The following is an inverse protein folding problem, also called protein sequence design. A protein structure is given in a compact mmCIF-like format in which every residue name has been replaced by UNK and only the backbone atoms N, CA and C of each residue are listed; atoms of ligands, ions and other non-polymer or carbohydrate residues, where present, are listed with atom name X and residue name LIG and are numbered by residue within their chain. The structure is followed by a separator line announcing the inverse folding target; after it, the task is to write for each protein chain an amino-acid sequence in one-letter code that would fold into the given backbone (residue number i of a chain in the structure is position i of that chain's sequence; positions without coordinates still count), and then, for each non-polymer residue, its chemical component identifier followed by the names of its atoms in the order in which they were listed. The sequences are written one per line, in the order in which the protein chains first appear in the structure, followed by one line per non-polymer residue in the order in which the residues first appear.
data_IF_430292060212
#
_entry.id   IF_430292060212
#
_cell.length_a   1.000
_cell.length_b   1.000
_cell.length_c   1.000
_cell.angle_alpha   90.00
_cell.angle_beta   90.00
_cell.angle_gamma   90.00
#
_symmetry.space_group_name_H-M   'P 1'
#
loop_
_entity.id
_entity.type
_entity.pdbx_description
1 polymer ?
#
# COMPACT_ATOMS: atom_id res chain seq x y z
N UNK A 1 50.50 -27.07 -10.36
CA UNK A 1 49.09 -26.96 -10.05
C UNK A 1 48.49 -25.33 -10.31
N UNK A 2 47.45 -25.29 -11.41
CA UNK A 2 47.02 -23.74 -11.66
C UNK A 2 45.55 -24.20 -11.86
N UNK A 3 44.64 -25.75 -11.71
CA UNK A 3 43.50 -25.38 -12.30
C UNK A 3 42.09 -25.37 -11.12
N UNK A 4 42.29 -24.45 -9.86
CA UNK A 4 41.48 -24.56 -8.95
C UNK A 4 40.74 -22.92 -8.62
N UNK A 5 40.99 -21.88 -9.97
CA UNK A 5 40.45 -20.84 -9.91
C UNK A 5 39.54 -20.33 -10.60
N UNK A 6 39.47 -21.11 -11.91
CA UNK A 6 38.24 -20.71 -12.99
C UNK A 6 36.85 -21.44 -12.44
N UNK A 7 36.73 -22.46 -11.85
CA UNK A 7 35.71 -22.93 -11.04
C UNK A 7 34.95 -22.37 -10.24
N UNK A 8 36.02 -21.78 -9.33
CA UNK A 8 35.25 -21.37 -8.26
C UNK A 8 34.79 -19.65 -8.91
N UNK A 9 34.97 -19.02 -9.73
CA UNK A 9 34.38 -18.12 -10.20
C UNK A 9 33.16 -17.81 -11.09
N UNK A 10 33.46 -19.08 -11.62
CA UNK A 10 31.64 -19.19 -12.17
C UNK A 10 31.08 -20.01 -11.65
N UNK A 11 30.97 -20.51 -10.68
CA UNK A 11 29.90 -21.35 -9.49
C UNK A 11 29.01 -20.15 -8.39
N UNK A 12 30.48 -19.02 -8.53
CA UNK A 12 29.95 -17.64 -7.56
C UNK A 12 29.13 -16.76 -8.01
N UNK A 13 29.64 -16.64 -9.71
CA UNK A 13 28.13 -15.89 -10.57
C UNK A 13 27.00 -16.44 -10.85
N UNK A 14 27.27 -17.66 -10.97
CA UNK A 14 25.71 -18.50 -10.59
C UNK A 14 25.24 -18.24 -9.74
N UNK A 15 25.65 -18.58 -8.76
CA UNK A 15 25.23 -18.48 -7.08
C UNK A 15 23.98 -17.06 -7.13
N UNK A 16 25.35 -15.89 -7.30
CA UNK A 16 24.89 -14.57 -7.44
C UNK A 16 23.71 -13.95 -8.60
N UNK A 17 23.35 -14.86 -9.81
CA UNK A 17 22.66 -14.57 -10.76
C UNK A 17 21.29 -15.20 -9.92
N UNK A 18 21.21 -16.62 -9.47
CA UNK A 18 20.36 -17.03 -8.71
C UNK A 18 19.63 -16.36 -7.33
N UNK A 19 20.47 -15.28 -6.85
CA UNK A 19 19.95 -15.02 -5.60
C UNK A 19 19.33 -13.68 -6.54
N UNK A 20 19.93 -13.15 -7.08
CA UNK A 20 19.25 -12.09 -7.94
C UNK A 20 17.82 -12.07 -8.51
N UNK A 21 17.73 -12.99 -9.10
CA UNK A 21 16.45 -13.63 -9.60
C UNK A 21 15.53 -13.71 -8.16
N UNK A 22 15.96 -14.35 -7.60
CA UNK A 22 15.07 -14.71 -6.36
C UNK A 22 13.98 -13.11 -6.01
N UNK A 23 15.62 -12.02 -5.42
CA UNK A 23 15.28 -10.81 -5.29
C UNK A 23 14.01 -10.19 -5.96
N UNK A 24 14.74 -10.70 -7.29
CA UNK A 24 13.96 -9.68 -7.96
C UNK A 24 12.23 -10.57 -8.26
N UNK A 25 12.11 -11.45 -8.13
CA UNK A 25 10.52 -12.24 -7.85
C UNK A 25 9.93 -12.07 -6.89
N UNK A 26 10.44 -11.68 -5.85
CA UNK A 26 9.87 -11.04 -4.37
C UNK A 26 9.47 -9.88 -4.28
N UNK A 27 10.69 -9.40 -4.71
CA UNK A 27 9.88 -7.54 -5.36
C UNK A 27 8.37 -7.55 -6.38
N UNK A 28 8.64 -8.12 -7.32
CA UNK A 28 7.64 -8.51 -8.22
C UNK A 28 6.15 -8.77 -7.61
N UNK A 29 6.29 -9.92 -6.22
CA UNK A 29 5.07 -10.58 -5.43
C UNK A 29 4.63 -8.87 -4.78
N UNK A 30 5.69 -8.93 -4.40
CA UNK A 30 5.82 -7.49 -3.37
C UNK A 30 5.04 -6.44 -3.97
N UNK A 31 5.25 -6.13 -5.02
CA UNK A 31 4.84 -4.47 -5.61
C UNK A 31 3.13 -4.93 -6.37
N UNK A 32 3.19 -6.22 -6.99
CA UNK A 32 1.87 -6.56 -7.40
C UNK A 32 0.61 -6.91 -6.18
N UNK A 33 0.84 -7.20 -4.77
CA UNK A 33 0.17 -7.32 -3.74
C UNK A 33 -0.23 -5.61 -3.21
N UNK A 34 0.85 -4.51 -3.56
CA UNK A 34 0.52 -3.40 -3.16
C UNK A 34 -0.67 -2.81 -4.46
N UNK A 35 -0.01 -2.96 -5.43
CA UNK A 35 -0.92 -2.52 -6.51
C UNK A 35 -2.28 -3.25 -6.05
N UNK A 36 -2.23 -4.53 -6.23
CA UNK A 36 -4.11 -4.85 -5.99
C UNK A 36 -4.66 -4.49 -4.74
N UNK A 37 -4.43 -3.73 -4.17
CA UNK A 37 -4.61 -3.41 -2.45
C UNK A 37 -4.96 -1.85 -2.83
N UNK A 38 -3.99 -1.05 -3.24
CA UNK A 38 -3.85 0.51 -2.71
C UNK A 38 -3.78 0.76 -4.39
N UNK A 39 -4.00 0.04 -5.22
CA UNK A 39 -4.23 0.96 -6.58
C UNK A 39 -2.61 1.45 -7.17
N UNK A 40 -1.08 1.23 -5.85
CA UNK A 40 0.15 1.92 -6.26
C UNK A 40 0.83 1.16 -6.38
N UNK A 41 1.81 1.49 -7.97
CA UNK A 41 3.03 1.00 -8.38
C UNK A 41 4.50 1.31 -7.18
N UNK A 42 4.50 0.43 -5.95
CA UNK A 42 4.79 0.91 -4.85
C UNK A 42 5.19 0.07 -4.20
N UNK A 43 6.74 -0.25 -3.71
CA UNK A 43 7.10 -1.71 -2.82
C UNK A 43 6.68 -1.68 -1.26
N UNK A 44 6.04 -0.36 -0.92
CA UNK A 44 5.27 -0.01 0.47
C UNK A 44 4.37 0.73 0.61
N UNK A 45 2.86 0.08 0.82
CA UNK A 45 2.03 0.98 0.65
C UNK A 45 2.58 2.42 1.57
N UNK A 46 1.88 3.71 1.05
CA UNK A 46 1.96 4.90 1.57
C UNK A 46 0.84 4.72 2.65
N UNK A 47 1.15 5.89 3.75
CA UNK A 47 -0.03 5.82 5.07
C UNK A 47 -1.48 5.98 4.34
N UNK A 48 -1.34 7.30 3.20
CA UNK A 48 -2.47 7.37 2.13
C UNK A 48 -2.71 6.72 1.13
N UNK A 49 -2.92 5.62 0.83
CA UNK A 49 -2.89 5.33 -0.70
C UNK A 49 -3.94 6.06 -1.12
N UNK A 50 -3.86 5.53 -2.82
CA UNK A 50 -5.14 6.12 -3.82
C UNK A 50 -6.32 5.35 -3.31
N UNK A 51 -6.10 4.45 -3.41
CA UNK A 51 -7.24 3.49 -3.07
C UNK A 51 -6.98 2.77 -1.82
N UNK A 52 -7.86 3.12 -1.03
CA UNK A 52 -8.22 2.30 0.65
C UNK A 52 -9.66 1.16 0.35
N UNK A 53 -9.17 0.22 1.09
CA UNK A 53 -10.16 -0.84 1.26
C UNK A 53 -10.88 -0.78 2.71
N UNK A 54 -12.03 -0.51 3.06
CA UNK A 54 -12.56 -0.80 4.13
C UNK A 54 -13.83 -1.03 4.15
N UNK A 55 -14.76 -1.89 5.41
CA UNK A 55 -16.05 -2.32 5.86
C UNK A 55 -16.49 -2.91 4.33
N UNK A 56 -15.66 -3.73 3.52
CA UNK A 56 -15.66 -4.45 1.87
C UNK A 56 -15.92 -3.62 1.87
N UNK A 57 -15.67 -2.13 1.02
CA UNK A 57 -15.77 -1.25 -0.05
C UNK A 57 -14.06 -0.74 -0.29
N UNK A 58 -14.37 -0.23 -1.64
CA UNK A 58 -13.49 0.79 -1.99
C UNK A 58 -13.87 2.12 -1.56
N UNK A 59 -12.53 2.83 -1.45
CA UNK A 59 -12.68 4.60 -1.40
C UNK A 59 -10.96 5.07 -2.05
N UNK A 60 -11.13 5.83 -2.83
CA UNK A 60 -10.37 6.51 -3.53
C UNK A 60 -9.96 8.02 -2.54
N UNK A 61 -9.18 8.17 -2.82
CA UNK A 61 -8.00 9.02 -1.63
C UNK A 61 -7.54 9.82 -3.10
N UNK A 62 -7.29 9.60 -4.27
CA UNK A 62 -6.98 10.45 -5.00
C UNK A 62 -4.90 9.79 -5.36
N UNK A 63 -4.75 10.01 -6.61
CA UNK A 63 -2.99 9.52 -6.40
C UNK A 63 -2.09 10.39 -5.36
N UNK A 64 -3.02 12.36 -5.54
CA UNK A 64 -1.83 13.37 -4.47
C UNK A 64 -2.70 13.55 -4.26
N UNK A 65 -3.98 12.77 -3.00
CA UNK A 65 -4.39 13.57 -2.19
C UNK A 65 -3.90 14.97 -1.40
N UNK A 66 -4.47 15.61 -1.84
CA UNK A 66 -4.57 17.31 -1.14
C UNK A 66 -4.85 17.26 0.25
N UNK A 67 -4.06 17.36 1.02
CA UNK A 67 -4.59 17.74 2.34
C UNK A 67 -5.82 18.19 2.86
N UNK A 68 -7.20 17.61 2.84
CA UNK A 68 -8.27 17.65 2.70
C UNK A 68 -8.74 18.81 3.58
N UNK A 69 -9.50 19.65 4.14
CA UNK A 69 -10.05 19.98 5.28
C UNK A 69 -11.25 19.03 5.89
N UNK A 70 -10.90 17.44 5.79
CA UNK A 70 -11.42 17.12 6.24
C UNK A 70 -11.35 16.64 7.66
N UNK A 71 -12.43 17.07 8.49
CA UNK A 71 -12.72 17.18 9.70
C UNK A 71 -12.97 15.79 10.51
N UNK A 72 -12.72 14.94 11.62
CA UNK A 72 -12.78 14.16 11.78
C UNK A 72 -13.12 14.03 13.69
N UNK A 73 -13.78 15.51 13.24
CA UNK A 73 -15.20 15.99 13.97
C UNK A 73 -16.47 14.66 13.97
N UNK A 74 -16.66 14.68 14.95
CA UNK A 74 -17.81 13.13 14.96
C UNK A 74 -17.93 12.17 14.42
N UNK A 75 -16.53 11.69 13.97
CA UNK A 75 -16.17 10.79 13.06
C UNK A 75 -15.63 9.47 14.46
N UNK A 76 -15.79 8.49 14.74
CA UNK A 76 -15.07 7.48 14.77
C UNK A 76 -13.56 6.66 14.35
N UNK A 77 -12.59 6.20 14.92
CA UNK A 77 -11.70 5.70 14.32
C UNK A 77 -12.17 4.20 14.22
N UNK A 78 -12.26 3.71 13.36
CA UNK A 78 -12.64 2.36 12.49
C UNK A 78 -11.64 1.13 12.26
N UNK A 79 -10.01 1.52 11.58
CA UNK A 79 -9.68 0.83 11.18
C UNK A 79 -8.18 1.50 11.04
N UNK A 80 -7.44 0.82 10.16
CA UNK A 80 -5.91 1.78 9.63
C UNK A 80 -5.87 1.27 8.38
N UNK A 81 -5.04 1.82 7.43
CA UNK A 81 -5.04 1.60 6.14
C UNK A 81 -3.41 0.46 6.11
N UNK A 82 -3.01 -0.02 4.79
CA UNK A 82 -2.22 -1.01 4.89
C UNK A 82 -0.45 -0.18 4.60
N UNK A 83 -0.79 0.89 5.06
CA UNK A 83 0.50 1.78 5.04
C UNK A 83 0.30 2.53 6.28
N UNK A 84 -0.49 2.25 7.67
CA UNK A 84 -0.68 2.77 8.50
C UNK A 84 -1.56 3.98 9.00
N UNK A 85 -1.79 4.38 8.17
CA UNK A 85 -3.06 5.80 8.16
C UNK A 85 -3.98 5.47 9.15
N UNK A 86 -4.87 6.38 10.06
CA UNK A 86 -6.03 5.90 10.52
C UNK A 86 -6.89 6.18 10.08
N UNK A 87 -7.89 5.55 9.87
CA UNK A 87 -8.99 5.22 8.94
C UNK A 87 -10.51 6.08 10.23
N UNK A 88 -11.25 7.08 9.65
CA UNK A 88 -12.30 7.69 10.43
C UNK A 88 -13.50 7.33 9.69
N UNK A 89 -14.52 7.22 10.25
CA UNK A 89 -15.68 7.02 9.57
C UNK A 89 -17.13 7.37 10.69
N UNK A 90 -18.18 7.79 10.26
CA UNK A 90 -19.74 7.69 11.17
C UNK A 90 -19.63 6.30 12.29
N UNK A 91 -20.20 6.17 13.06
CA UNK A 91 -20.65 5.18 14.19
C UNK A 91 -22.55 4.55 13.36
N UNK A 92 -22.68 5.82 12.31
CA UNK A 92 -24.00 5.06 11.98
C UNK A 92 -24.09 3.39 11.35
N UNK A 93 -24.58 2.62 11.39
CA UNK A 93 -24.59 1.47 10.58
C UNK A 93 -24.93 1.34 8.76
N UNK A 94 -25.39 2.66 8.44
CA UNK A 94 -25.40 2.88 7.22
C UNK A 94 -24.40 2.81 6.30
N UNK A 95 -24.53 2.84 4.60
CA UNK A 95 -23.45 2.71 4.23
C UNK A 95 -22.69 4.04 4.07
N UNK A 96 -21.70 4.28 4.40
CA UNK A 96 -20.68 4.62 4.43
C UNK A 96 -20.31 5.17 2.49
N UNK A 97 -20.63 6.34 2.45
CA UNK A 97 -19.91 7.15 1.15
C UNK A 97 -18.44 7.81 0.98
N UNK A 98 -17.95 8.05 2.58
CA UNK A 98 -16.93 8.88 2.72
C UNK A 98 -16.21 8.45 3.77
N UNK A 99 -15.09 8.59 4.18
CA UNK A 99 -13.65 8.40 5.43
C UNK A 99 -13.22 9.34 5.23
N UNK A 100 -12.42 9.43 6.52
CA UNK A 100 -11.50 10.09 6.54
C UNK A 100 -10.30 9.18 6.80
N UNK A 101 -9.19 9.65 6.29
CA UNK A 101 -7.84 9.19 6.62
C UNK A 101 -6.70 10.19 7.67
N UNK A 102 -6.26 9.87 8.77
CA UNK A 102 -5.80 10.57 9.17
C UNK A 102 -3.96 9.89 8.97
N UNK A 103 -2.77 11.22 8.57
CA UNK A 103 -1.87 10.86 8.15
C UNK A 103 -0.72 11.86 8.56
N UNK A 104 -0.06 11.59 9.56
CA UNK A 104 1.27 12.40 9.55
C UNK A 104 0.97 14.65 9.59
N UNK A 105 -0.16 14.00 10.43
CA UNK A 105 -0.60 15.56 11.26
C UNK A 105 -1.88 16.25 10.01
N UNK A 106 -2.34 15.31 9.10
CA UNK A 106 -2.54 15.85 7.87
C UNK A 106 -4.26 14.66 8.14
N UNK A 107 -5.40 15.27 7.54
CA UNK A 107 -6.64 14.80 7.11
C UNK A 107 -6.54 14.48 5.71
N UNK A 108 -7.38 13.69 5.61
CA UNK A 108 -7.66 13.28 3.77
C UNK A 108 -8.65 12.48 3.44
N UNK A 109 -9.85 13.16 2.63
CA UNK A 109 -11.10 12.28 2.87
C UNK A 109 -11.09 11.64 1.39
N UNK A 110 -11.78 11.14 1.78
CA UNK A 110 -11.53 9.45 0.84
C UNK A 110 -12.80 9.29 0.40
N UNK A 111 -13.36 9.19 -1.20
CA UNK A 111 -15.08 9.44 -1.67
C UNK A 111 -14.97 7.69 -1.56
N UNK A 112 -16.22 6.71 -1.52
CA UNK A 112 -16.68 5.76 -2.24
C UNK A 112 -16.52 5.05 -3.64
N UNK A 113 -15.34 4.57 -4.15
CA UNK A 113 -15.48 3.86 -5.40
C UNK A 113 -16.59 3.26 -5.67
N UNK A 114 -17.42 3.68 -6.72
CA UNK A 114 -18.64 2.87 -7.29
C UNK A 114 -19.51 2.95 -6.31
N UNK A 115 -20.99 2.07 -7.15
CA UNK A 115 -21.96 1.95 -5.95
C UNK A 115 -23.04 3.50 -5.87
N UNK A 116 -23.98 3.57 -5.09
CA UNK A 116 -24.78 4.51 -4.40
C UNK A 116 -24.28 4.66 -2.95
#
# INVERSE_FOLDING_TARGET
MTSGRRGRTTALGAALGVVLAIVLLVLGIRLRGVHETTSDWVLWPRAVPSRVQFADRDYECGAHPGAGAGSVEGLVKRGTTSGGGDIYASSSSGATTWIVVAADNATYTCGLLGGP
#
